data_IF_340064445568
#
_entry.id   IF_340064445568
#
_cell.length_a   1.000
_cell.length_b   1.000
_cell.length_c   1.000
_cell.angle_alpha   90.00
_cell.angle_beta   90.00
_cell.angle_gamma   90.00
#
_symmetry.space_group_name_H-M   'P 1'
#
loop_
_entity.id
_entity.type
_entity.pdbx_description
1 polymer ?
#
# COMPACT_ATOMS: atom_id res chain seq x y z
N UNK A 1 13.19 1.07 26.91
CA UNK A 1 12.07 1.61 26.40
C UNK A 1 12.22 1.65 24.49
N UNK A 2 13.28 1.65 23.61
CA UNK A 2 13.45 1.91 22.25
C UNK A 2 13.98 0.50 21.73
N UNK A 3 14.52 -0.53 22.56
CA UNK A 3 14.79 -1.67 22.63
C UNK A 3 13.74 -2.66 22.44
N UNK A 4 12.97 -2.58 23.66
CA UNK A 4 11.48 -3.03 23.89
C UNK A 4 10.92 -2.82 22.43
N UNK A 5 10.64 -1.92 21.76
CA UNK A 5 9.72 -1.60 21.21
C UNK A 5 9.98 -2.19 19.53
N UNK A 6 11.81 -2.79 19.53
CA UNK A 6 12.45 -3.12 17.86
C UNK A 6 12.30 -4.51 18.16
N UNK A 7 12.35 -4.95 19.20
CA UNK A 7 12.00 -6.58 19.69
C UNK A 7 10.51 -6.93 19.21
N UNK A 8 9.88 -6.01 19.59
CA UNK A 8 8.24 -6.27 19.45
C UNK A 8 7.59 -5.94 17.71
N UNK A 9 8.70 -4.92 17.11
CA UNK A 9 8.35 -4.68 15.78
C UNK A 9 8.56 -5.45 14.74
N UNK A 10 10.29 -6.14 15.15
CA UNK A 10 10.78 -6.64 14.08
C UNK A 10 9.83 -8.16 13.43
N UNK A 11 9.28 -9.19 14.23
CA UNK A 11 8.02 -9.76 13.95
C UNK A 11 7.25 -9.72 13.21
N UNK A 12 6.71 -8.31 13.50
CA UNK A 12 5.59 -8.18 12.51
C UNK A 12 6.00 -7.36 11.54
N UNK A 13 6.81 -7.51 10.63
CA UNK A 13 7.95 -7.00 9.37
C UNK A 13 8.56 -8.06 8.57
N UNK A 14 8.82 -9.10 9.34
CA UNK A 14 9.14 -10.16 8.55
C UNK A 14 8.29 -10.67 7.35
N UNK A 15 7.35 -10.83 7.72
CA UNK A 15 6.40 -11.28 5.90
C UNK A 15 6.51 -10.20 5.19
N UNK A 16 6.41 -8.82 5.65
CA UNK A 16 6.61 -7.43 4.53
C UNK A 16 7.82 -7.62 3.81
N UNK A 17 8.85 -8.14 4.96
CA UNK A 17 10.51 -7.95 4.23
C UNK A 17 10.55 -9.31 3.33
N UNK A 18 9.73 -10.09 2.99
CA UNK A 18 10.05 -10.85 2.16
C UNK A 18 9.44 -10.38 0.64
N UNK A 19 8.01 -9.63 0.68
CA UNK A 19 7.40 -9.00 -0.08
C UNK A 19 8.23 -8.00 -0.45
N UNK A 20 8.72 -7.59 -0.06
CA UNK A 20 9.47 -6.30 -0.48
C UNK A 20 11.03 -6.44 -1.30
N UNK A 21 12.16 -7.38 -0.74
CA UNK A 21 13.29 -8.13 -1.42
C UNK A 21 12.42 -8.39 -2.36
N UNK A 22 11.42 -9.08 -3.12
CA UNK A 22 11.43 -9.53 -4.43
C UNK A 22 10.88 -8.15 -5.31
N UNK A 23 10.09 -7.51 -4.60
CA UNK A 23 9.50 -6.42 -5.45
C UNK A 23 10.68 -5.25 -5.68
N UNK A 24 11.03 -5.01 -4.59
CA UNK A 24 12.33 -4.04 -4.38
C UNK A 24 13.48 -4.16 -5.59
N UNK A 25 13.73 -5.65 -5.47
CA UNK A 25 14.94 -6.24 -6.41
C UNK A 25 14.34 -6.33 -8.01
N UNK A 26 13.26 -6.10 -8.05
CA UNK A 26 12.53 -6.38 -9.38
C UNK A 26 11.81 -5.13 -9.76
N UNK A 27 11.52 -3.91 -9.11
CA UNK A 27 11.87 -2.17 -9.05
C UNK A 27 13.61 -2.37 -9.33
N UNK A 28 14.50 -2.31 -8.69
CA UNK A 28 16.12 -2.39 -9.21
C UNK A 28 16.21 -2.76 -10.57
N UNK A 29 16.09 -3.90 -10.55
CA UNK A 29 16.33 -4.26 -11.97
C UNK A 29 15.70 -3.66 -13.29
N UNK A 30 14.27 -3.28 -12.83
CA UNK A 30 13.46 -2.82 -14.29
C UNK A 30 14.21 -1.11 -14.13
N UNK A 31 14.71 -0.53 -13.16
CA UNK A 31 14.91 0.83 -13.21
C UNK A 31 16.64 0.39 -14.34
N UNK A 32 17.55 -0.35 -14.03
CA UNK A 32 18.75 -0.06 -14.34
C UNK A 32 18.49 -0.87 -15.75
N UNK A 33 17.85 -1.39 -16.03
CA UNK A 33 17.30 -2.10 -17.50
C UNK A 33 17.15 -0.99 -18.57
N UNK A 34 16.27 0.10 -18.03
CA UNK A 34 15.45 1.38 -18.44
C UNK A 34 16.82 2.17 -18.48
N UNK A 35 17.92 1.68 -18.11
CA UNK A 35 19.10 2.36 -18.50
C UNK A 35 19.74 3.76 -17.47
N UNK A 36 19.03 3.45 -15.68
CA UNK A 36 18.95 4.12 -14.70
C UNK A 36 20.64 3.24 -14.10
N UNK A 37 21.39 4.15 -13.10
CA UNK A 37 22.09 3.51 -12.50
C UNK A 37 21.63 3.26 -11.06
N UNK A 38 22.23 2.04 -10.59
CA UNK A 38 21.90 2.00 -8.97
C UNK A 38 21.50 3.00 -7.94
N UNK A 39 22.10 4.17 -8.34
CA UNK A 39 22.34 5.57 -7.58
C UNK A 39 20.30 5.83 -7.78
N UNK A 40 19.52 5.93 -8.63
CA UNK A 40 18.16 6.19 -9.29
C UNK A 40 17.49 5.72 -8.40
N UNK A 41 17.30 4.18 -8.46
CA UNK A 41 16.91 3.55 -7.79
C UNK A 41 16.92 3.53 -6.09
N UNK A 42 18.31 3.97 -5.46
CA UNK A 42 18.47 4.34 -4.29
C UNK A 42 18.07 5.72 -3.66
N UNK A 43 18.04 6.58 -4.11
CA UNK A 43 17.23 7.79 -4.17
C UNK A 43 15.95 7.88 -4.17
N UNK A 44 15.54 7.24 -5.30
CA UNK A 44 13.84 7.22 -5.27
C UNK A 44 13.24 6.66 -4.35
N UNK A 45 13.93 4.86 -3.97
CA UNK A 45 13.14 4.39 -2.88
C UNK A 45 13.17 4.90 -1.75
N UNK A 46 14.50 5.96 -1.24
CA UNK A 46 14.22 6.74 -0.10
C UNK A 46 13.97 7.68 -0.29
N UNK A 47 13.30 8.56 -0.94
CA UNK A 47 13.26 9.60 -1.12
C UNK A 47 11.61 10.50 -1.50
N UNK A 48 11.18 9.50 -2.63
CA UNK A 48 9.91 9.35 -3.24
C UNK A 48 9.05 7.96 -2.36
N UNK A 49 9.58 6.96 -1.67
CA UNK A 49 8.75 5.74 -0.74
C UNK A 49 7.60 5.49 -1.35
N UNK A 50 7.37 5.11 -2.74
CA UNK A 50 6.51 5.18 -3.00
C UNK A 50 5.29 3.58 -3.37
N UNK A 51 6.65 2.78 -3.29
CA UNK A 51 6.44 1.76 -4.22
C UNK A 51 6.23 1.66 -5.81
N UNK A 52 4.56 1.70 -6.66
CA UNK A 52 3.80 1.40 -7.38
C UNK A 52 4.40 3.05 -8.42
N UNK A 53 4.31 4.31 -7.71
CA UNK A 53 4.80 5.48 -8.28
C UNK A 53 6.33 5.46 -8.90
N UNK A 54 7.16 4.44 -7.86
CA UNK A 54 8.42 4.50 -8.23
C UNK A 54 8.63 3.89 -10.21
N UNK A 55 7.81 2.91 -10.09
CA UNK A 55 7.92 1.98 -11.20
C UNK A 55 7.38 2.83 -12.58
N UNK A 56 6.22 4.20 -12.22
CA UNK A 56 5.77 4.84 -12.89
C UNK A 56 6.79 6.46 -13.16
N UNK A 57 7.87 6.52 -12.37
CA UNK A 57 8.12 7.60 -12.40
C UNK A 57 9.24 6.96 -13.08
N UNK A 58 9.76 6.07 -13.41
CA UNK A 58 10.97 5.75 -13.91
C UNK A 58 11.25 6.06 -15.37
N UNK A 59 9.64 5.24 -16.12
CA UNK A 59 9.18 6.08 -17.47
C UNK A 59 8.77 7.50 -17.67
N UNK A 60 7.72 7.96 -16.17
CA UNK A 60 8.01 9.41 -17.04
C UNK A 60 9.50 10.23 -17.01
N UNK A 61 10.38 9.32 -16.41
CA UNK A 61 11.89 10.01 -16.48
C UNK A 61 12.29 9.58 -17.76
N UNK A 62 12.16 9.21 -18.39
CA UNK A 62 12.12 8.50 -19.55
C UNK A 62 11.45 9.47 -20.87
N UNK A 63 10.08 9.69 -20.47
CA UNK A 63 9.26 11.00 -21.59
C UNK A 63 10.05 12.17 -21.28
N UNK A 64 8.63 12.84 -22.78
CA UNK A 64 9.34 14.41 -22.31
C UNK A 64 8.89 15.32 -21.14
N UNK A 65 9.41 15.90 -20.83
CA UNK A 65 9.20 16.60 -19.28
C UNK A 65 7.80 17.36 -19.17
N UNK A 66 7.25 16.70 -18.58
CA UNK A 66 5.60 17.10 -18.23
C UNK A 66 5.29 16.99 -16.83
N UNK A 67 5.42 18.21 -16.14
CA UNK A 67 5.87 17.72 -14.39
C UNK A 67 4.04 18.20 -13.91
N UNK A 68 3.28 18.60 -14.81
CA UNK A 68 2.09 18.64 -14.45
C UNK A 68 1.66 17.53 -14.35
N UNK A 69 1.58 16.54 -15.71
CA UNK A 69 1.00 15.36 -15.82
C UNK A 69 1.49 14.17 -14.79
N UNK A 70 3.28 14.73 -14.18
CA UNK A 70 3.94 13.73 -13.14
C UNK A 70 3.12 14.01 -12.28
N UNK A 71 2.68 15.31 -11.70
CA UNK A 71 2.24 15.67 -10.29
C UNK A 71 0.60 15.09 -10.42
N UNK A 72 0.20 15.51 -11.37
CA UNK A 72 -1.67 14.31 -11.40
C UNK A 72 -1.30 12.85 -11.35
N UNK A 73 -0.35 12.33 -12.11
CA UNK A 73 -0.30 10.89 -11.89
C UNK A 73 0.52 10.69 -10.37
N UNK A 74 0.91 10.95 -9.93
CA UNK A 74 1.62 11.10 -8.58
C UNK A 74 0.55 11.12 -7.47
N UNK A 75 -0.32 12.25 -7.47
CA UNK A 75 -1.41 12.10 -6.48
C UNK A 75 -2.77 11.42 -7.08
N UNK A 76 -2.88 10.73 -7.86
CA UNK A 76 -4.13 9.73 -8.49
C UNK A 76 -3.16 8.35 -7.71
N UNK A 77 -2.34 8.17 -8.07
CA UNK A 77 -1.33 6.61 -7.77
C UNK A 77 -1.94 6.47 -6.20
N UNK A 78 -1.08 8.02 -5.04
CA UNK A 78 -0.81 7.96 -4.00
C UNK A 78 -2.34 8.56 -2.91
N UNK A 79 -3.30 8.81 -3.97
CA UNK A 79 -4.31 8.88 -3.18
C UNK A 79 -4.93 8.11 -1.96
N UNK A 80 -4.65 6.80 -1.91
CA UNK A 80 -4.62 5.90 -1.34
C UNK A 80 -3.88 6.86 0.27
N UNK A 81 -3.10 6.98 0.21
CA UNK A 81 -2.35 7.05 1.14
C UNK A 81 -2.91 8.67 1.86
N UNK A 82 -3.20 9.47 1.60
CA UNK A 82 -4.66 10.61 2.02
C UNK A 82 -5.38 9.71 3.15
N UNK A 83 -6.67 8.63 3.09
CA UNK A 83 -7.10 8.28 3.45
C UNK A 83 -6.50 7.12 4.71
N UNK A 84 -5.19 6.84 4.41
CA UNK A 84 -4.53 5.75 5.22
C UNK A 84 -4.02 6.75 6.41
N UNK A 85 -3.76 8.20 6.42
CA UNK A 85 -3.36 9.78 7.14
C UNK A 85 -4.12 9.81 7.42
N UNK A 86 -5.68 10.18 7.17
CA UNK A 86 -6.82 10.07 7.77
C UNK A 86 -7.28 9.55 9.44
N UNK A 87 -6.72 7.66 8.52
CA UNK A 87 -7.26 6.91 9.44
C UNK A 87 -6.21 6.50 10.99
N UNK A 88 -5.34 7.28 10.63
CA UNK A 88 -4.09 7.30 11.61
C UNK A 88 -4.09 8.29 12.88
N UNK A 89 -4.77 9.32 12.21
CA UNK A 89 -4.81 10.77 13.01
C UNK A 89 -4.45 10.86 14.87
N UNK A 90 -5.55 9.93 15.07
CA UNK A 90 -5.85 9.77 16.14
C UNK A 90 -4.72 8.60 16.99
N UNK A 91 -4.53 7.37 16.30
CA UNK A 91 -3.17 6.81 16.88
C UNK A 91 -1.51 7.31 16.64
N UNK A 92 -1.77 8.42 16.14
CA UNK A 92 -0.29 9.25 15.85
C UNK A 92 -0.82 10.59 16.53
N UNK A 93 -1.39 10.80 17.80
CA UNK A 93 -1.41 12.10 19.14
C UNK A 93 -0.74 11.21 20.09
N UNK A 94 0.42 12.78 20.34
CA UNK A 94 1.47 11.75 21.36
C UNK A 94 2.91 11.46 20.90
N UNK A 95 2.52 11.03 19.80
CA UNK A 95 4.18 10.53 19.25
C UNK A 95 5.51 11.47 19.12
N UNK A 96 5.17 12.92 19.22
CA UNK A 96 6.08 13.71 19.16
C UNK A 96 6.66 14.15 18.23
N UNK A 97 7.47 14.11 17.60
CA UNK A 97 8.46 14.50 16.21
C UNK A 97 8.30 13.17 15.31
N UNK A 98 8.23 12.05 16.27
CA UNK A 98 8.13 10.86 15.34
C UNK A 98 6.75 11.04 14.14
N UNK A 99 5.73 11.47 14.49
CA UNK A 99 4.60 11.93 13.77
C UNK A 99 5.14 12.33 12.47
N UNK A 100 6.07 13.31 11.72
CA UNK A 100 6.38 13.93 10.44
C UNK A 100 6.86 12.42 10.14
N UNK A 101 7.83 11.62 10.54
CA UNK A 101 8.06 10.57 9.84
C UNK A 101 7.39 9.13 9.77
N UNK A 102 6.24 9.23 11.01
CA UNK A 102 5.22 8.26 10.26
C UNK A 102 4.42 8.62 9.28
N UNK A 103 4.04 9.75 9.42
CA UNK A 103 3.46 10.41 7.88
C UNK A 103 4.31 9.97 6.68
N UNK A 104 5.33 10.73 6.60
CA UNK A 104 6.04 10.43 5.51
C UNK A 104 6.18 8.02 5.00
N UNK A 105 6.64 8.26 6.06
CA UNK A 105 6.73 6.76 5.88
C UNK A 105 5.87 5.56 5.95
N UNK A 106 4.53 6.03 5.35
CA UNK A 106 3.35 5.71 5.38
C UNK A 106 2.84 5.16 4.52
N UNK A 107 3.16 3.70 3.92
CA UNK A 107 2.62 2.71 3.11
C UNK A 107 1.56 1.74 3.25
N UNK A 108 1.17 1.42 2.40
CA UNK A 108 -0.22 0.26 2.68
C UNK A 108 0.45 -1.13 3.68
N UNK A 109 1.85 -1.68 3.80
CA UNK A 109 1.96 -2.55 4.62
C UNK A 109 2.88 -1.65 6.39
N UNK A 110 2.70 -0.98 6.08
CA UNK A 110 2.70 -0.13 7.10
C UNK A 110 1.99 0.57 7.85
N UNK A 111 0.89 0.89 7.24
CA UNK A 111 -0.67 1.23 7.80
C UNK A 111 -1.06 -0.23 8.31
N UNK A 112 -1.23 -0.97 7.82
CA UNK A 112 -1.41 -2.11 8.16
C UNK A 112 -1.05 -2.53 9.12
N UNK A 113 0.07 -3.00 9.49
CA UNK A 113 0.86 -3.64 10.83
C UNK A 113 0.75 -1.85 12.19
N UNK A 114 1.03 -1.00 11.63
CA UNK A 114 0.17 0.10 12.65
C UNK A 114 -0.63 0.23 13.28
N UNK A 115 -2.38 -0.27 11.94
CA UNK A 115 -3.46 -0.15 12.57
C UNK A 115 -3.77 -1.46 13.33
N UNK A 116 -3.56 -2.46 12.84
CA UNK A 116 -3.79 -3.70 13.18
C UNK A 116 -3.30 -4.76 14.50
N UNK A 117 -1.84 -3.60 14.96
CA UNK A 117 -0.91 -4.77 15.63
C UNK A 117 -1.57 -4.35 17.32
N UNK A 118 -1.35 -5.74 18.34
CA UNK A 118 -1.83 -5.51 19.04
C UNK A 118 -0.48 -5.09 20.45
N UNK A 119 0.12 -3.89 20.83
CA UNK A 119 0.92 -3.41 21.14
C UNK A 119 0.80 -3.80 22.51
N UNK A 120 2.08 -4.74 23.00
CA UNK A 120 1.69 -4.76 24.83
C UNK A 120 1.92 -3.78 25.75
N UNK A 121 1.89 -3.28 26.57
CA UNK A 121 1.45 -2.63 27.18
C UNK A 121 2.85 -1.89 27.75
N UNK A 122 3.62 -2.68 27.69
CA UNK A 122 5.09 -2.37 28.23
C UNK A 122 6.18 -1.88 27.12
N UNK A 123 5.19 -1.49 26.30
CA UNK A 123 6.15 -0.92 24.48
C UNK A 123 4.84 0.19 24.24
N UNK A 124 6.50 1.38 24.50
CA UNK A 124 5.99 2.72 23.82
C UNK A 124 5.45 2.43 22.48
N UNK A 125 4.31 2.79 22.37
CA UNK A 125 3.59 2.78 20.34
C UNK A 125 4.20 3.58 19.57
N UNK A 126 4.74 4.86 20.24
CA UNK A 126 5.48 6.03 19.38
C UNK A 126 6.49 5.26 18.85
N UNK A 127 7.30 4.51 19.37
CA UNK A 127 8.24 3.48 19.08
C UNK A 127 8.52 2.80 18.43
N UNK A 128 7.32 1.75 18.57
CA UNK A 128 6.91 0.51 18.09
C UNK A 128 6.65 0.73 16.53
N UNK A 129 5.58 1.81 16.74
CA UNK A 129 5.43 2.68 15.26
C UNK A 129 6.16 2.86 14.49
N UNK A 130 7.49 4.07 15.16
CA UNK A 130 8.64 4.35 14.20
C UNK A 130 9.23 3.39 13.67
N UNK A 131 9.40 1.92 14.43
CA UNK A 131 10.57 1.11 14.14
C UNK A 131 9.80 0.14 12.98
N UNK A 132 8.56 -0.07 13.31
CA UNK A 132 8.15 -0.45 11.54
C UNK A 132 8.18 0.06 10.53
N UNK A 133 7.64 1.61 10.56
CA UNK A 133 8.08 2.65 9.30
C UNK A 133 9.64 2.52 8.98
N UNK A 134 10.45 2.22 10.00
CA UNK A 134 12.00 1.99 9.63
C UNK A 134 12.45 0.94 8.75
N UNK A 135 12.22 -0.28 9.40
CA UNK A 135 12.32 -1.63 8.72
C UNK A 135 11.77 -1.52 7.37
N UNK A 136 10.35 -0.89 7.48
CA UNK A 136 9.60 -1.38 6.26
C UNK A 136 10.57 -0.31 4.99
N UNK A 137 11.14 0.86 5.61
CA UNK A 137 11.80 1.62 4.64
C UNK A 137 13.05 0.90 4.20
N UNK A 138 13.89 0.38 5.12
CA UNK A 138 14.92 -0.18 5.25
C UNK A 138 14.94 -1.42 3.84
N UNK A 139 14.23 -2.10 4.11
CA UNK A 139 13.75 -3.30 3.05
C UNK A 139 13.60 -2.83 1.70
N UNK A 140 12.76 -1.82 1.50
CA UNK A 140 12.37 -1.23 0.55
C UNK A 140 13.74 -1.04 -0.12
N UNK A 141 14.26 0.17 0.47
CA UNK A 141 15.49 0.74 -0.14
C UNK A 141 16.78 -0.10 -0.61
N UNK A 142 17.33 -1.20 0.86
CA UNK A 142 17.84 -2.31 0.90
C UNK A 142 17.68 -2.62 -0.77
N UNK A 143 16.48 -3.50 -0.97
CA UNK A 143 16.45 -4.41 -1.98
C UNK A 143 15.92 -3.84 -3.63
N UNK A 144 15.90 -2.13 -3.30
CA UNK A 144 15.60 -1.69 -4.71
C UNK A 144 16.98 -1.67 -5.20
N UNK A 145 18.01 -1.20 -4.26
CA UNK A 145 19.48 -0.81 -4.22
C UNK A 145 20.15 -2.02 -4.88
N UNK A 146 19.69 -3.16 -4.28
CA UNK A 146 20.59 -4.60 -4.67
C UNK A 146 19.88 -4.67 -6.08
N UNK A 147 18.89 -4.97 -6.38
CA UNK A 147 18.30 -4.71 -7.53
C UNK A 147 18.86 -4.35 -8.66
N UNK A 148 19.16 -2.92 -8.44
CA UNK A 148 19.79 -1.87 -9.20
C UNK A 148 21.44 -2.37 -9.76
N UNK A 149 22.10 -3.03 -8.34
CA UNK A 149 23.47 -3.58 -8.74
C UNK A 149 23.33 -4.70 -9.17
N UNK A 150 22.49 -5.53 -8.92
CA UNK A 150 22.27 -7.10 -9.55
C UNK A 150 21.90 -6.69 -11.39
N UNK A 151 21.09 -6.02 -11.08
CA UNK A 151 20.79 -5.26 -12.35
C UNK A 151 22.21 -4.91 -13.72
N UNK A 152 22.47 -4.41 -12.87
CA UNK A 152 24.01 -3.73 -13.39
C UNK A 152 25.20 -4.91 -14.02
N UNK A 153 25.01 -5.84 -12.75
CA UNK A 153 26.19 -6.98 -13.12
C UNK A 153 25.29 -8.10 -14.48
N UNK A 154 24.17 -8.33 -14.44
CA UNK A 154 23.75 -9.50 -14.91
C UNK A 154 22.99 -8.81 -16.41
N UNK A 155 23.63 -8.93 -17.78
CA UNK A 155 23.13 -8.22 -18.93
C UNK A 155 21.53 -9.27 -19.44
N UNK A 156 21.00 -8.52 -18.66
CA UNK A 156 19.72 -9.07 -18.63
C UNK A 156 19.12 -8.54 -20.24
N UNK A 157 18.36 -9.31 -21.43
CA UNK A 157 17.62 -8.90 -21.99
C UNK A 157 16.39 -8.49 -21.64
N UNK A 158 16.56 -6.85 -22.22
CA UNK A 158 15.46 -5.74 -22.17
C UNK A 158 13.87 -6.39 -22.52
N UNK A 159 13.80 -7.36 -23.56
CA UNK A 159 12.58 -7.78 -23.99
C UNK A 159 11.47 -8.05 -22.96
N UNK A 160 10.89 -7.83 -23.11
CA UNK A 160 9.51 -7.48 -21.86
C UNK A 160 9.30 -7.16 -20.49
N UNK A 161 10.81 -6.21 -20.50
CA UNK A 161 10.58 -5.69 -19.29
C UNK A 161 9.47 -4.35 -18.68
N UNK A 162 8.83 -4.12 -20.03
CA UNK A 162 7.50 -3.18 -19.97
C UNK A 162 6.52 -3.97 -19.20
N UNK A 163 6.49 -5.57 -19.42
CA UNK A 163 5.14 -6.52 -18.97
C UNK A 163 5.58 -6.09 -17.26
N UNK A 164 7.27 -6.62 -16.60
CA UNK A 164 7.07 -6.49 -15.32
C UNK A 164 5.80 -5.62 -14.52
N UNK A 165 6.06 -4.55 -15.18
CA UNK A 165 5.28 -3.23 -14.31
C UNK A 165 3.65 -3.88 -14.82
N UNK A 166 3.45 -4.55 -15.76
CA UNK A 166 1.80 -4.77 -15.81
C UNK A 166 1.50 -6.26 -14.93
N UNK A 167 2.65 -6.86 -15.17
CA UNK A 167 2.53 -8.08 -14.06
C UNK A 167 2.51 -8.05 -12.73
N UNK A 168 3.05 -6.60 -12.41
CA UNK A 168 3.15 -6.13 -10.73
C UNK A 168 1.96 -5.81 -10.41
N UNK A 169 1.06 -4.78 -11.17
CA UNK A 169 -0.80 -4.09 -11.36
C UNK A 169 -1.57 -5.35 -11.25
N UNK A 170 -1.22 -6.10 -11.87
CA UNK A 170 -1.97 -7.78 -12.22
C UNK A 170 -1.78 -8.51 -10.93
N UNK A 171 -0.66 -8.24 -10.15
CA UNK A 171 -0.58 -8.65 -8.59
C UNK A 171 -1.07 -8.60 -7.48
N UNK A 172 -0.85 -7.04 -7.96
CA UNK A 172 -1.63 -6.04 -6.96
C UNK A 172 -2.88 -6.25 -6.74
N UNK A 173 -3.50 -5.92 -7.79
CA UNK A 173 -4.98 -6.47 -8.25
C UNK A 173 -5.34 -7.79 -7.52
N UNK A 174 -4.88 -8.96 -8.21
CA UNK A 174 -4.93 -10.00 -7.41
C UNK A 174 -4.66 -9.93 -6.01
N UNK A 175 -4.14 -9.44 -5.33
CA UNK A 175 -3.95 -9.72 -3.67
C UNK A 175 -4.78 -8.98 -3.48
N UNK A 176 -5.40 -7.93 -3.33
CA UNK A 176 -6.63 -6.75 -3.15
C UNK A 176 -7.63 -7.68 -3.49
N UNK A 177 -7.62 -8.51 -4.48
CA UNK A 177 -9.15 -9.72 -5.16
C UNK A 177 -9.20 -10.60 -3.70
N UNK A 178 -7.95 -11.33 -3.66
CA UNK A 178 -8.51 -12.27 -2.83
C UNK A 178 -8.71 -11.76 -1.68
N UNK A 179 -8.33 -10.60 -0.95
CA UNK A 179 -8.39 -9.91 0.42
C UNK A 179 -9.54 -9.45 0.75
N UNK A 180 -10.77 -9.03 -0.74
CA UNK A 180 -12.17 -8.94 -0.23
C UNK A 180 -12.79 -9.92 -0.39
N UNK A 181 -13.53 -9.45 0.28
CA UNK A 181 -14.93 -10.76 0.93
C UNK A 181 -16.52 -10.31 -0.52
N UNK A 182 -15.93 -9.41 -0.69
CA UNK A 182 -16.83 -8.79 -1.49
C UNK A 182 -16.34 -7.87 -3.14
N UNK A 183 -16.10 -8.25 -3.90
CA UNK A 183 -15.69 -7.81 -5.29
C UNK A 183 -16.19 -6.35 -6.12
N UNK A 184 -17.39 -6.12 -5.34
CA UNK A 184 -18.40 -5.02 -5.97
C UNK A 184 -17.59 -3.95 -6.67
N UNK A 185 -16.36 -3.58 -5.48
CA UNK A 185 -15.68 -2.25 -5.83
C UNK A 185 -14.31 -2.54 -6.47
N UNK A 186 -14.10 -3.74 -6.89
CA UNK A 186 -13.25 -4.12 -8.11
C UNK A 186 -13.76 -4.20 -9.29
N UNK A 187 -14.94 -4.60 -9.46
CA UNK A 187 -16.10 -4.98 -10.52
C UNK A 187 -16.00 -3.44 -11.01
N UNK A 188 -17.12 -2.72 -9.94
CA UNK A 188 -17.11 -1.34 -10.90
C UNK A 188 -16.03 -0.80 -11.45
N UNK A 189 -14.74 -0.87 -10.97
CA UNK A 189 -13.38 -0.19 -11.23
C UNK A 189 -13.53 -1.10 -12.66
N UNK A 190 -12.92 -2.11 -13.00
CA UNK A 190 -12.87 -3.15 -14.10
C UNK A 190 -13.58 -2.53 -15.05
N UNK A 191 -15.03 -2.68 -14.71
CA UNK A 191 -16.06 -2.22 -15.78
C UNK A 191 -15.85 -0.64 -16.19
N UNK A 192 -15.56 0.22 -15.58
CA UNK A 192 -15.56 1.90 -15.49
C UNK A 192 -14.34 1.71 -16.68
N UNK A 193 -12.68 1.59 -15.88
CA UNK A 193 -11.95 1.55 -16.73
C UNK A 193 -12.03 0.67 -18.55
N UNK A 194 -12.71 -0.14 -18.42
CA UNK A 194 -13.03 -0.06 -19.61
C UNK A 194 -13.90 0.01 -20.63
N UNK A 195 -14.64 0.87 -20.07
CA UNK A 195 -15.92 1.93 -20.97
C UNK A 195 -15.06 2.96 -21.27
N UNK A 196 -14.33 3.68 -19.86
CA UNK A 196 -13.82 4.52 -20.23
C UNK A 196 -12.49 4.50 -21.53
N UNK A 197 -12.14 3.41 -21.41
CA UNK A 197 -10.62 2.81 -22.49
C UNK A 197 -11.21 3.16 -23.60
N UNK A 198 -12.32 2.42 -24.12
CA UNK A 198 -13.64 1.97 -25.74
C UNK A 198 -13.52 3.71 -25.63
N UNK A 199 -14.27 4.42 -24.86
CA UNK A 199 -14.50 5.77 -25.26
C UNK A 199 -13.81 7.31 -25.83
N UNK A 200 -12.43 7.24 -24.60
CA UNK A 200 -11.46 7.95 -24.82
C UNK A 200 -10.08 7.31 -25.17
N UNK A 201 -10.14 6.29 -25.71
CA UNK A 201 -8.95 5.44 -26.38
C UNK A 201 -7.91 5.44 -24.71
N UNK A 202 -6.87 5.22 -25.20
CA UNK A 202 -5.51 4.63 -24.68
C UNK A 202 -4.95 5.41 -24.00
N UNK A 203 -4.65 6.78 -24.57
CA UNK A 203 -3.73 8.05 -24.43
C UNK A 203 -4.46 8.89 -23.65
N UNK A 204 -5.68 8.79 -23.45
CA UNK A 204 -6.35 9.71 -22.72
C UNK A 204 -7.51 8.78 -21.42
N UNK A 205 -7.55 7.72 -21.51
CA UNK A 205 -9.15 7.11 -20.52
C UNK A 205 -8.48 7.59 -18.99
N UNK A 206 -7.60 7.50 -18.85
CA UNK A 206 -6.82 7.40 -17.07
C UNK A 206 -7.54 8.15 -16.19
N UNK A 207 -7.57 9.64 -16.60
CA UNK A 207 -8.01 10.82 -15.45
C UNK A 207 -9.41 10.70 -15.55
N UNK A 208 -10.27 10.04 -16.98
CA UNK A 208 -11.74 10.26 -17.02
C UNK A 208 -12.23 9.01 -15.78
N UNK A 209 -11.45 7.92 -15.86
CA UNK A 209 -11.55 7.00 -15.49
C UNK A 209 -11.75 6.55 -13.72
N UNK A 210 -10.47 7.49 -13.57
CA UNK A 210 -10.21 7.89 -11.98
C UNK A 210 -11.25 8.77 -11.45
N UNK A 211 -11.92 9.66 -12.08
CA UNK A 211 -12.69 10.81 -11.36
C UNK A 211 -14.11 10.60 -11.28
N UNK A 212 -14.36 8.95 -12.64
CA UNK A 212 -15.68 8.44 -12.73
C UNK A 212 -15.89 7.61 -11.63
N UNK A 213 -14.78 6.38 -11.38
CA UNK A 213 -14.67 5.70 -9.91
C UNK A 213 -14.76 6.22 -8.98
N UNK A 214 -14.12 7.17 -8.91
CA UNK A 214 -14.25 8.02 -7.43
C UNK A 214 -16.16 8.92 -7.06
N UNK A 215 -16.27 9.10 -8.33
CA UNK A 215 -17.80 9.53 -8.22
C UNK A 215 -18.60 8.45 -7.90
N UNK A 216 -18.94 7.81 -8.73
CA UNK A 216 -19.58 6.43 -8.59
C UNK A 216 -19.37 5.50 -7.27
N UNK A 217 -17.93 5.27 -6.46
CA UNK A 217 -17.93 4.44 -5.18
C UNK A 217 -18.69 5.64 -4.27
N UNK A 218 -17.69 7.04 -4.45
CA UNK A 218 -18.49 8.13 -3.19
C UNK A 218 -19.79 8.08 -3.17
N UNK A 219 -20.58 7.94 -4.37
CA UNK A 219 -21.99 7.91 -4.47
C UNK A 219 -22.66 6.59 -4.01
N UNK A 220 -22.30 5.66 -4.42
CA UNK A 220 -22.90 4.39 -4.02
C UNK A 220 -22.35 4.11 -2.48
N UNK A 221 -21.49 4.36 -2.19
CA UNK A 221 -20.95 4.41 -0.59
C UNK A 221 -21.59 3.90 0.76
N UNK A 222 -23.09 4.92 0.56
CA UNK A 222 -24.10 4.80 1.50
C UNK A 222 -24.97 3.55 1.25
N UNK A 223 -25.16 2.85 -0.44
CA UNK A 223 -25.77 1.75 -0.35
C UNK A 223 -24.75 0.44 -0.27
N UNK A 224 -23.41 0.77 -0.58
CA UNK A 224 -22.44 -0.64 0.04
C UNK A 224 -22.01 -0.56 1.40
N UNK A 225 -21.84 0.51 2.42
CA UNK A 225 -21.98 0.36 3.83
C UNK A 225 -23.22 -0.40 4.63
N UNK A 226 -24.43 0.29 4.07
CA UNK A 226 -25.92 -0.36 4.86
C UNK A 226 -25.85 -2.09 4.31
N UNK A 227 -24.74 -2.17 3.73
CA UNK A 227 -25.44 -3.60 2.97
C UNK A 227 -23.99 -4.43 4.38
N UNK A 228 -23.17 -4.27 4.22
CA UNK A 228 -22.14 -4.66 5.25
C UNK A 228 -22.37 -4.43 6.81
N UNK A 229 -23.45 -3.28 6.99
CA UNK A 229 -24.16 -3.76 8.46
C UNK A 229 -25.17 -4.42 8.64
N UNK A 230 -25.42 -5.13 7.46
CA UNK A 230 -26.56 -6.33 7.63
C UNK A 230 -25.87 -7.65 7.41
N UNK A 231 -24.77 -7.95 7.29
CA UNK A 231 -23.92 -8.65 7.22
C UNK A 231 -22.89 -9.20 8.25
N UNK A 232 -23.09 -8.84 9.93
CA UNK A 232 -22.50 -8.76 11.24
C UNK A 232 -23.44 -9.44 11.57
N UNK A 233 -23.02 -10.34 11.96
CA UNK A 233 -23.81 -11.27 13.10
C UNK A 233 -24.10 -10.75 14.33
N UNK A 234 -25.18 -10.85 14.64
CA UNK A 234 -25.90 -9.98 15.87
C UNK A 234 -24.85 -10.09 16.86
N UNK A 235 -24.05 -9.57 17.79
CA UNK A 235 -23.17 -10.20 18.63
C UNK A 235 -23.86 -9.82 20.50
N UNK A 236 -25.19 -9.09 20.35
CA UNK A 236 -26.33 -9.38 20.95
C UNK A 236 -26.52 -10.67 21.56
N UNK A 237 -26.78 -11.94 20.88
CA UNK A 237 -26.94 -12.97 20.91
C UNK A 237 -26.53 -13.75 21.97
N UNK A 238 -25.00 -13.48 21.70
CA UNK A 238 -23.77 -14.33 22.22
C UNK A 238 -23.77 -13.75 23.70
N UNK A 239 -24.60 -12.65 24.15
CA UNK A 239 -24.48 -11.85 25.48
C UNK A 239 -25.56 -12.53 25.91
N UNK A 240 -26.66 -12.59 25.57
CA UNK A 240 -27.82 -13.49 25.97
C UNK A 240 -27.62 -15.21 26.72
N UNK A 241 -26.54 -15.45 25.56
CA UNK A 241 -26.54 -17.17 25.96
C UNK A 241 -25.47 -17.08 26.79
N UNK A 242 -24.50 -16.48 27.11
CA UNK A 242 -23.44 -16.44 28.45
C UNK A 242 -24.20 -15.88 29.48
N UNK A 243 -25.06 -15.12 30.17
CA UNK A 243 -26.05 -14.91 30.98
C UNK A 243 -26.88 -16.01 31.06
N UNK A 244 -27.74 -16.78 30.38
CA UNK A 244 -28.19 -17.69 30.59
C UNK A 244 -27.49 -19.08 30.60
N UNK A 245 -26.42 -18.92 30.74
CA UNK A 245 -25.11 -20.35 31.27
C UNK A 245 -25.02 -20.37 32.35
N UNK A 246 -24.74 -18.89 32.90
CA UNK A 246 -24.10 -18.63 33.99
C UNK A 246 -25.29 -18.59 35.31
N UNK A 247 -26.83 -18.12 34.84
CA UNK A 247 -27.74 -18.67 35.96
C UNK A 247 -28.29 -19.94 35.50
N UNK A 248 -27.47 -21.03 34.66
CA UNK A 248 -28.08 -22.15 35.17
C UNK A 248 -27.34 -23.32 35.79
N UNK A 249 -25.52 -22.83 36.10
CA UNK A 249 -25.02 -23.21 37.05
C UNK A 249 -25.12 -22.66 38.23
N UNK A 250 -25.93 -21.78 38.66
CA UNK A 250 -25.97 -21.10 39.76
C UNK A 250 -27.34 -21.58 40.69
N UNK A 251 -28.06 -22.77 39.88
CA UNK A 251 -29.08 -23.64 40.23
C UNK A 251 -28.87 -24.43 40.64
#
# INVERSE_FOLDING_TARGET
MRRKALKAAFPCTIPIMTGFIFLGASYGIYANASGFSFVYPLFMSMLIYGGSLEFVAVEMLLSPFAPLQMFIMALLIQARHLFYGLSMLDKFKGTGWKKFYLIYGMCDETFSVNYTADIPEDVDKGWFMFFVTLLNQFYWVASATAGGIIGSLLKINTDGISFVMTAMFVVIFMDQWLKEDRHISSLIGLDVSLICLLIFGADSFMIPTMITIVVLLTVLRRKLDVTDSASLPDVADGKNSLENMQEQEER
#
